data_IF_719376040021
#
_entry.id   IF_719376040021
#
_cell.length_a   1.000
_cell.length_b   1.000
_cell.length_c   1.000
_cell.angle_alpha   90.00
_cell.angle_beta   90.00
_cell.angle_gamma   90.00
#
_symmetry.space_group_name_H-M   'P 1'
#
loop_
_entity.id
_entity.type
_entity.pdbx_description
1 polymer ?
#
# COMPACT_ATOMS: atom_id res chain seq x y z
N UNK A 1 -1.16 -18.20 -6.75
CA UNK A 1 -1.49 -17.16 -6.27
C UNK A 1 -0.74 -15.86 -5.90
N UNK A 2 0.04 -16.50 -5.04
CA UNK A 2 1.57 -15.60 -4.35
C UNK A 2 2.42 -15.06 -5.21
N UNK A 3 2.86 -15.89 -6.30
CA UNK A 3 3.70 -15.63 -7.70
C UNK A 3 3.20 -15.00 -8.16
N UNK A 4 2.08 -15.00 -8.81
CA UNK A 4 1.47 -13.97 -9.45
C UNK A 4 1.48 -12.43 -9.00
N UNK A 5 1.22 -12.26 -7.63
CA UNK A 5 1.14 -11.58 -7.24
C UNK A 5 2.35 -10.49 -6.84
N UNK A 6 3.89 -11.34 -6.69
CA UNK A 6 5.16 -10.97 -6.32
C UNK A 6 5.43 -10.55 -8.29
N UNK A 7 5.01 -11.22 -9.11
CA UNK A 7 5.26 -10.75 -10.43
C UNK A 7 4.76 -9.49 -10.92
N UNK A 8 3.45 -9.04 -10.35
CA UNK A 8 2.68 -8.00 -11.03
C UNK A 8 3.39 -7.04 -10.13
N UNK A 9 3.57 -6.61 -8.94
CA UNK A 9 4.55 -5.98 -7.57
C UNK A 9 5.30 -5.41 -8.47
N UNK A 10 6.32 -6.52 -8.95
CA UNK A 10 7.63 -6.13 -9.30
C UNK A 10 7.41 -5.28 -10.71
N UNK A 11 6.48 -5.56 -11.96
CA UNK A 11 6.44 -4.87 -12.65
C UNK A 11 5.77 -3.53 -12.70
N UNK A 12 4.80 -3.21 -11.72
CA UNK A 12 4.96 -1.95 -11.26
C UNK A 12 5.35 -1.24 -10.49
N UNK A 13 6.32 -1.11 -9.69
CA UNK A 13 7.59 -1.14 -9.12
C UNK A 13 8.28 -0.71 -10.64
N UNK A 14 8.98 -1.48 -11.26
CA UNK A 14 9.87 -1.02 -12.50
C UNK A 14 9.18 0.27 -13.38
N UNK A 15 7.63 -0.25 -13.53
CA UNK A 15 7.22 1.41 -13.83
C UNK A 15 7.19 2.50 -13.64
N UNK A 16 7.40 2.42 -12.29
CA UNK A 16 7.43 3.60 -11.44
C UNK A 16 9.16 4.24 -10.93
N UNK A 17 9.81 3.34 -10.99
CA UNK A 17 11.31 3.41 -11.14
C UNK A 17 11.57 4.20 -12.63
N UNK A 18 11.11 3.82 -13.74
CA UNK A 18 10.87 3.85 -15.12
C UNK A 18 10.42 5.54 -15.55
N UNK A 19 10.10 5.87 -14.62
CA UNK A 19 9.08 7.20 -14.73
C UNK A 19 9.63 7.97 -14.26
N UNK A 20 10.79 7.72 -12.85
CA UNK A 20 11.76 8.55 -12.16
C UNK A 20 11.09 9.27 -11.41
N UNK A 21 9.59 9.48 -10.88
CA UNK A 21 8.98 10.36 -9.91
C UNK A 21 8.77 9.74 -8.78
N UNK A 22 8.50 10.16 -7.69
CA UNK A 22 8.21 9.86 -6.00
C UNK A 22 6.56 9.49 -5.79
N UNK A 23 6.70 9.11 -5.19
CA UNK A 23 5.00 9.04 -4.55
C UNK A 23 4.65 9.81 -4.36
N UNK A 24 4.94 10.42 -3.72
CA UNK A 24 4.39 12.40 -3.17
C UNK A 24 4.13 13.11 -4.60
N UNK A 25 5.10 12.79 -5.75
CA UNK A 25 4.54 13.54 -6.83
C UNK A 25 3.37 12.75 -7.89
N UNK A 26 3.81 11.45 -7.78
CA UNK A 26 2.12 10.71 -8.12
C UNK A 26 1.11 10.96 -7.66
N UNK A 27 1.08 11.08 -5.88
CA UNK A 27 -0.13 11.27 -5.24
C UNK A 27 -0.73 13.41 -5.77
N UNK A 28 0.23 13.78 -5.93
CA UNK A 28 0.03 15.20 -6.25
C UNK A 28 -1.18 15.00 -7.91
N UNK A 29 -0.53 14.28 -8.68
CA UNK A 29 -1.27 14.13 -10.08
C UNK A 29 -2.51 13.32 -10.04
N UNK A 30 -2.31 12.60 -8.79
CA UNK A 30 -3.49 11.56 -8.57
C UNK A 30 -4.43 12.13 -7.67
N UNK A 31 -4.36 12.89 -7.05
CA UNK A 31 -5.30 13.56 -5.66
C UNK A 31 -5.28 12.59 -4.79
N UNK A 32 -4.66 11.15 -4.87
CA UNK A 32 -4.59 10.30 -3.82
C UNK A 32 -3.58 10.89 -2.55
N UNK A 33 -2.90 10.08 -1.55
CA UNK A 33 -1.89 9.90 -0.40
C UNK A 33 -1.24 9.56 -0.98
N UNK A 34 0.15 9.61 -0.17
CA UNK A 34 1.15 8.74 -1.23
C UNK A 34 1.96 7.64 -0.66
N UNK A 35 1.13 7.29 0.61
CA UNK A 35 0.92 5.98 1.02
C UNK A 35 0.18 5.31 0.35
N UNK A 36 -1.35 5.87 -0.14
CA UNK A 36 -2.29 5.39 -0.75
C UNK A 36 -1.35 4.55 -2.09
N UNK A 37 -0.86 5.41 -2.77
CA UNK A 37 -0.14 5.09 -3.93
C UNK A 37 1.00 4.12 -3.77
N UNK A 38 1.78 3.75 -2.70
CA UNK A 38 2.69 2.89 -2.45
C UNK A 38 1.39 1.54 -2.20
N UNK A 39 0.68 1.87 -1.71
CA UNK A 39 -0.27 0.52 -1.10
C UNK A 39 -1.11 -0.21 -2.53
N UNK A 40 -1.27 1.00 -3.51
CA UNK A 40 -1.67 0.32 -5.06
C UNK A 40 -0.90 0.02 -5.99
N UNK A 41 0.85 0.22 -5.54
CA UNK A 41 1.78 -0.73 -6.87
C UNK A 41 2.07 -1.52 -5.63
N UNK A 42 2.26 -2.10 -4.52
CA UNK A 42 2.06 -2.76 -3.67
C UNK A 42 1.56 -4.27 -3.52
N UNK A 43 0.33 -3.99 -4.26
CA UNK A 43 -1.27 -4.87 -4.42
C UNK A 43 -1.28 -5.49 -2.86
N UNK A 44 -1.46 -3.94 -2.46
CA UNK A 44 -2.14 -4.22 -0.54
C UNK A 44 -3.61 -3.01 -0.62
N UNK A 45 -3.75 -2.14 -1.80
CA UNK A 45 -5.11 -1.77 -1.58
C UNK A 45 -5.42 -1.79 -3.13
N UNK A 46 -6.85 -1.42 -3.52
CA UNK A 46 -7.27 -1.71 -4.84
C UNK A 46 -7.72 -0.42 -5.50
N UNK A 47 -7.47 -0.22 -7.20
CA UNK A 47 -7.66 0.87 -7.47
C UNK A 47 -8.97 1.80 -7.86
N UNK A 48 -9.22 2.77 -7.49
CA UNK A 48 -10.77 2.96 -7.67
C UNK A 48 -10.93 3.19 -9.08
N UNK A 49 -11.89 3.15 -9.79
CA UNK A 49 -12.53 3.53 -11.10
C UNK A 49 -12.21 5.40 -11.53
N UNK A 50 -12.65 5.86 -10.27
CA UNK A 50 -12.47 8.08 -10.58
C UNK A 50 -11.28 8.06 -10.64
N UNK A 51 -10.07 6.74 -10.13
CA UNK A 51 -8.74 7.53 -10.13
C UNK A 51 -8.09 6.84 -11.00
N UNK A 52 -8.35 5.48 -11.77
CA UNK A 52 -7.52 5.04 -12.19
C UNK A 52 -7.17 5.96 -13.63
N UNK A 53 -8.05 7.08 -14.65
CA UNK A 53 -7.19 7.74 -15.55
C UNK A 53 -6.28 8.84 -15.07
N UNK A 54 -6.39 9.05 -13.90
CA UNK A 54 -5.25 9.76 -13.18
C UNK A 54 -3.79 8.70 -12.87
N UNK A 55 -3.81 7.50 -12.65
CA UNK A 55 -2.78 7.03 -12.34
C UNK A 55 -2.02 6.52 -13.66
N UNK A 56 -2.63 6.41 -14.79
CA UNK A 56 -3.09 6.42 -16.09
C UNK A 56 -1.96 7.36 -16.84
N UNK A 57 -2.26 8.50 -16.67
CA UNK A 57 -1.97 9.73 -17.12
C UNK A 57 -0.55 9.81 -16.15
N UNK A 58 -0.84 10.05 -15.11
CA UNK A 58 0.92 9.82 -13.97
C UNK A 58 2.15 8.48 -14.49
N UNK A 59 1.56 7.38 -14.87
CA UNK A 59 2.39 6.35 -15.43
C UNK A 59 1.76 6.05 -16.62
N UNK A 60 2.19 6.60 -17.52
CA UNK A 60 1.63 6.01 -18.93
C UNK A 60 1.90 5.24 -19.42
N UNK A 61 3.01 4.04 -19.06
CA UNK A 61 3.33 2.96 -19.24
C UNK A 61 2.50 1.35 -18.71
N UNK A 62 2.01 2.06 -18.25
CA UNK A 62 0.67 1.21 -17.42
C UNK A 62 -0.31 0.96 -18.13
N UNK A 63 -0.25 -0.83 -18.78
CA UNK A 63 -0.79 -1.32 -19.60
C UNK A 63 -2.44 -1.53 -18.86
N UNK A 64 -3.20 -2.00 -19.76
CA UNK A 64 -4.41 -1.98 -19.50
C UNK A 64 -4.74 -3.03 -18.24
N UNK A 65 -3.65 -4.33 -18.54
CA UNK A 65 -3.82 -5.54 -18.06
C UNK A 65 -3.12 -5.48 -16.45
N UNK A 66 -2.70 -4.50 -16.21
CA UNK A 66 -2.25 -4.27 -15.10
C UNK A 66 -3.10 -3.18 -14.33
N UNK A 67 -3.51 -2.36 -14.94
CA UNK A 67 -4.95 -1.60 -14.49
C UNK A 67 -6.02 -2.14 -14.20
N UNK A 68 -6.61 -3.72 -15.15
CA UNK A 68 -7.42 -4.71 -14.25
C UNK A 68 -6.69 -5.18 -13.22
N UNK A 69 -5.77 -5.77 -13.18
CA UNK A 69 -5.10 -6.30 -12.14
C UNK A 69 -4.65 -5.34 -10.59
N UNK A 70 -4.95 -4.61 -10.91
CA UNK A 70 -4.93 -3.54 -9.31
C UNK A 70 -6.64 -2.75 -9.36
N UNK A 71 -7.39 -3.12 -9.94
CA UNK A 71 -8.75 -2.48 -9.94
C UNK A 71 -9.15 -3.86 -8.92
N UNK A 72 -8.59 -5.16 -8.87
CA UNK A 72 -9.16 -6.00 -8.60
C UNK A 72 -9.21 -6.44 -6.71
N UNK A 73 -9.88 -6.39 -5.56
CA UNK A 73 -9.08 -6.14 -4.75
C UNK A 73 -8.34 -7.48 -4.22
N UNK A 74 -7.08 -6.71 -3.57
CA UNK A 74 -6.05 -8.09 -3.02
C UNK A 74 -6.10 -8.65 -2.48
N UNK A 75 -5.74 -10.23 -2.21
CA UNK A 75 -4.86 -10.68 -1.11
C UNK A 75 -4.10 -9.89 -0.12
N UNK A 76 -3.58 -9.15 0.67
CA UNK A 76 -3.16 -8.54 1.20
C UNK A 76 -2.24 -9.69 1.95
N UNK A 77 -0.95 -9.64 1.92
CA UNK A 77 0.17 -9.85 2.25
C UNK A 77 1.56 -9.27 2.38
N UNK A 78 2.47 -10.18 3.13
CA UNK A 78 3.39 -9.17 3.62
C UNK A 78 4.71 -9.83 3.51
N UNK A 79 5.99 -9.70 3.40
CA UNK A 79 7.31 -10.69 3.84
C UNK A 79 7.32 -10.91 5.36
N UNK A 80 7.40 -12.03 6.12
CA UNK A 80 7.45 -12.01 7.43
C UNK A 80 8.68 -11.72 7.83
N UNK A 81 9.75 -11.53 6.93
CA UNK A 81 11.22 -10.83 7.14
C UNK A 81 11.40 -9.16 7.39
N UNK A 82 9.95 -8.70 7.32
CA UNK A 82 10.17 -7.12 7.27
C UNK A 82 10.45 -6.92 8.59
N UNK A 83 10.08 -7.60 9.40
CA UNK A 83 10.25 -6.92 10.76
C UNK A 83 11.62 -7.08 10.80
N UNK A 84 12.84 -7.60 10.26
CA UNK A 84 14.35 -6.92 10.39
C UNK A 84 14.38 -6.01 9.65
N UNK A 85 13.85 -4.99 9.21
CA UNK A 85 14.35 -3.79 9.12
C UNK A 85 13.77 -3.13 10.21
N UNK A 86 14.95 -1.75 10.32
CA UNK A 86 14.96 -1.38 11.89
C UNK A 86 14.23 -0.37 11.67
N UNK A 87 13.34 0.31 10.37
CA UNK A 87 12.28 1.46 10.12
C UNK A 87 10.92 0.30 10.62
N UNK A 88 10.66 -0.70 9.86
CA UNK A 88 9.41 -1.67 10.52
C UNK A 88 9.45 -2.09 12.02
N UNK A 89 10.49 -2.64 12.52
CA UNK A 89 10.75 -3.06 13.60
C UNK A 89 10.45 -1.64 14.65
N UNK A 90 11.00 -0.66 14.53
CA UNK A 90 10.22 0.61 15.14
C UNK A 90 8.79 0.73 15.41
N UNK A 91 8.07 0.31 14.08
CA UNK A 91 6.55 0.93 14.05
C UNK A 91 5.89 -0.30 14.94
N UNK A 92 6.41 -1.52 14.79
CA UNK A 92 5.91 -2.67 15.46
C UNK A 92 6.47 -2.67 17.12
N UNK A 93 7.56 -2.10 17.56
CA UNK A 93 8.13 -2.12 18.70
C UNK A 93 6.74 -1.16 19.67
N UNK A 94 6.42 0.12 18.74
CA UNK A 94 5.53 1.14 19.26
C UNK A 94 3.99 -0.05 19.38
N UNK A 95 3.70 -0.93 18.88
CA UNK A 95 2.59 -1.49 18.92
C UNK A 95 2.46 -2.39 20.09
N UNK A 96 3.71 -3.11 19.98
CA UNK A 96 4.08 -4.23 21.06
C UNK A 96 3.96 -3.54 22.34
N UNK A 97 4.76 -2.63 22.35
CA UNK A 97 5.24 -1.28 24.02
C UNK A 97 3.88 -0.67 24.08
N UNK A 98 2.93 -0.14 23.37
CA UNK A 98 1.77 0.59 24.11
C UNK A 98 0.29 0.22 23.83
N UNK A 99 0.45 -1.79 22.94
CA UNK A 99 -0.78 -1.97 22.77
C UNK A 99 -1.98 -2.43 23.94
N UNK A 100 -1.54 -2.74 24.90
CA UNK A 100 -1.73 -2.99 26.69
C UNK A 100 -2.43 -1.96 27.36
N UNK A 101 -1.49 -0.76 27.23
CA UNK A 101 -2.20 0.29 27.42
C UNK A 101 -3.05 1.12 26.80
N UNK A 102 -2.93 1.18 25.25
CA UNK A 102 -3.87 1.90 24.43
C UNK A 102 -4.97 0.72 24.86
N UNK A 103 -5.62 -0.30 24.98
CA UNK A 103 -6.45 -1.20 24.61
C UNK A 103 -7.17 -1.19 25.99
N UNK A 104 -6.66 -0.89 27.27
CA UNK A 104 -7.23 -0.41 28.52
C UNK A 104 -7.60 0.70 28.73
N UNK A 105 -7.40 2.03 27.48
CA UNK A 105 -7.80 3.14 27.59
C UNK A 105 -9.01 2.88 26.80
N UNK A 106 -8.91 2.16 25.58
CA UNK A 106 -10.17 2.01 24.41
C UNK A 106 -11.36 1.39 25.13
N UNK A 107 -10.43 0.11 26.25
CA UNK A 107 -11.93 -0.21 27.09
C UNK A 107 -12.80 0.39 28.34
N UNK A 108 -12.02 1.88 28.71
CA UNK A 108 -12.16 2.61 29.43
C UNK A 108 -13.22 3.47 29.19
N UNK A 109 -12.47 4.06 27.65
CA UNK A 109 -13.69 5.33 27.32
C UNK A 109 -14.70 4.92 26.02
N UNK A 110 -14.73 3.46 25.90
CA UNK A 110 -15.48 3.10 25.05
C UNK A 110 -16.55 1.94 25.22
N UNK A 111 -15.88 0.98 26.15
CA UNK A 111 -16.47 -0.88 26.99
C UNK A 111 -15.85 -1.61 25.53
N UNK A 112 -15.90 -2.94 25.66
CA UNK A 112 -16.11 -4.01 24.89
C UNK A 112 -15.92 -3.69 23.56
N UNK A 113 -14.51 -3.84 22.88
CA UNK A 113 -14.74 -3.72 21.17
C UNK A 113 -12.81 -3.27 20.54
N UNK A 114 -13.00 -2.52 19.34
CA UNK A 114 -11.86 -1.99 18.67
C UNK A 114 -12.40 -0.79 17.99
#
# INVERSE_FOLDING_TARGET
MAQNKVNIVSQLQALKDKSGKSYTQLAEETGLTNVYVAQLLRRQAHLKPETAPKLRAALPDLTDELLLEMAKPPLRSYDPNLIQDPTVYRLNEAVMHFGESIKEIINEDFGDGM
#
